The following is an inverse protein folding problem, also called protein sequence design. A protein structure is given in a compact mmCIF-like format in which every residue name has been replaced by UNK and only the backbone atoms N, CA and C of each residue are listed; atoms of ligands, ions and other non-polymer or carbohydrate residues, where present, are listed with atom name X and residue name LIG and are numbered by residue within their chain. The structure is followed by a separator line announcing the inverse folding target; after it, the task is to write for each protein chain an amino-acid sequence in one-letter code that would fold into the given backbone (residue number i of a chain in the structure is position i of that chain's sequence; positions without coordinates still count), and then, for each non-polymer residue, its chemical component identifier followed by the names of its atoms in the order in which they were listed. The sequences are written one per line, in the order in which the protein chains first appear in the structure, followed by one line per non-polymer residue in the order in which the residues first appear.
data_IF_263977569020
#
_entry.id   IF_263977569020
#
_cell.length_a   1.000
_cell.length_b   1.000
_cell.length_c   1.000
_cell.angle_alpha   90.00
_cell.angle_beta   90.00
_cell.angle_gamma   90.00
#
_symmetry.space_group_name_H-M   'P 1'
#
loop_
_entity.id
_entity.type
_entity.pdbx_description
1 polymer ?
#
# COMPACT_ATOMS: atom_id res chain seq x y z
N UNK A 1 -23.02 32.02 -2.35
CA UNK A 1 -23.27 31.77 -3.42
C UNK A 1 -21.56 31.52 -5.01
N UNK A 2 -21.67 29.97 -5.17
CA UNK A 2 -22.67 29.44 -5.81
C UNK A 2 -22.93 27.75 -5.26
N UNK A 3 -23.37 27.33 -4.68
CA UNK A 3 -23.34 25.72 -4.70
C UNK A 3 -23.11 24.25 -5.66
N UNK A 4 -22.54 23.66 -5.70
CA UNK A 4 -22.40 22.63 -7.07
C UNK A 4 -22.82 21.13 -6.40
N UNK A 5 -24.08 20.85 -6.40
CA UNK A 5 -24.96 19.62 -6.12
C UNK A 5 -24.39 18.95 -7.27
N UNK A 6 -23.55 17.70 -7.07
CA UNK A 6 -23.38 16.54 -8.14
C UNK A 6 -23.97 15.57 -7.66
N UNK A 7 -25.04 14.75 -8.02
CA UNK A 7 -26.05 13.50 -7.78
C UNK A 7 -25.00 12.28 -8.56
N UNK A 8 -24.56 11.63 -7.61
CA UNK A 8 -24.36 9.87 -8.06
C UNK A 8 -25.15 8.98 -8.48
N UNK A 9 -25.21 8.86 -9.51
CA UNK A 9 -26.20 7.55 -10.18
C UNK A 9 -25.59 6.16 -10.90
N UNK A 10 -26.35 5.18 -9.81
CA UNK A 10 -25.97 4.07 -10.00
C UNK A 10 -25.79 3.51 -11.40
N UNK A 11 -24.81 2.88 -12.04
CA UNK A 11 -24.81 1.54 -12.56
C UNK A 11 -23.38 1.16 -13.27
N UNK A 12 -23.48 -0.73 -12.68
CA UNK A 12 -22.62 -1.24 -13.44
C UNK A 12 -21.88 -1.49 -14.79
N UNK A 13 -20.63 -2.07 -14.83
CA UNK A 13 -20.19 -3.22 -15.64
C UNK A 13 -19.44 -2.89 -16.93
N UNK A 14 -17.87 -3.30 -16.63
CA UNK A 14 -17.82 -4.14 -17.70
C UNK A 14 -15.90 -3.77 -17.03
N UNK A 15 -14.87 -5.08 -17.37
CA UNK A 15 -13.81 -5.20 -17.59
C UNK A 15 -12.89 -4.16 -18.38
N UNK A 16 -11.85 -3.30 -17.58
CA UNK A 16 -10.41 -3.58 -17.96
C UNK A 16 -9.68 -2.11 -17.01
N UNK A 17 -8.40 -2.64 -16.94
CA UNK A 17 -7.65 -1.62 -15.82
C UNK A 17 -7.71 -1.65 -14.64
N UNK A 18 -7.04 -2.33 -13.99
CA UNK A 18 -6.65 -1.69 -12.41
C UNK A 18 -6.26 -0.46 -12.07
N UNK A 19 -6.75 0.43 -12.73
CA UNK A 19 -6.79 2.08 -11.96
C UNK A 19 -8.18 2.29 -12.28
N UNK A 20 -9.03 2.37 -11.08
CA UNK A 20 -10.38 2.93 -10.47
C UNK A 20 -9.24 4.59 -9.95
N UNK A 21 -9.86 5.59 -11.30
CA UNK A 21 -9.57 6.74 -10.59
C UNK A 21 -10.55 7.12 -9.65
N UNK A 22 -9.86 6.72 -7.96
CA UNK A 22 -11.13 7.19 -6.63
C UNK A 22 -10.47 8.56 -6.86
N UNK A 23 -12.20 8.92 -7.27
CA UNK A 23 -12.36 10.59 -7.42
C UNK A 23 -12.22 10.51 -5.67
N UNK A 24 -11.28 11.72 -5.47
CA UNK A 24 -11.09 12.17 -4.30
C UNK A 24 -12.64 12.88 -3.60
N UNK A 25 -12.30 11.53 -2.67
CA UNK A 25 -13.80 12.33 -1.95
C UNK A 25 -13.67 13.48 -1.07
N UNK A 26 -14.41 14.43 -1.57
CA UNK A 26 -14.87 16.09 -1.23
C UNK A 26 -14.70 15.56 0.83
N UNK A 27 -13.97 16.12 1.44
CA UNK A 27 -14.09 15.63 2.55
C UNK A 27 -15.81 15.67 3.36
N UNK A 28 -16.19 14.53 3.85
CA UNK A 28 -17.32 14.79 4.75
C UNK A 28 -16.49 13.89 6.39
N UNK A 29 -15.97 14.99 7.21
CA UNK A 29 -15.85 14.70 8.57
C UNK A 29 -16.00 13.81 9.05
N UNK A 30 -16.36 12.64 8.92
CA UNK A 30 -17.52 11.53 9.32
C UNK A 30 -17.04 11.56 10.88
N UNK A 31 -18.31 10.89 11.68
CA UNK A 31 -17.89 10.81 12.75
C UNK A 31 -17.55 9.70 13.85
N UNK A 32 -16.00 10.12 13.90
CA UNK A 32 -15.35 9.24 14.26
C UNK A 32 -15.52 9.29 15.88
N UNK A 33 -15.31 8.54 16.79
CA UNK A 33 -14.89 8.83 18.07
C UNK A 33 -13.76 8.95 18.29
N UNK A 34 -13.54 9.88 19.57
CA UNK A 34 -12.42 10.70 19.82
C UNK A 34 -11.22 8.50 20.68
N UNK A 35 -12.06 7.45 20.37
CA UNK A 35 -11.54 6.38 21.20
C UNK A 35 -11.04 6.10 19.61
N UNK A 36 -12.11 5.39 18.34
CA UNK A 36 -12.04 5.28 17.04
C UNK A 36 -10.07 6.50 16.67
N UNK A 37 -10.18 7.44 16.89
CA UNK A 37 -8.97 8.55 15.85
C UNK A 37 -7.50 7.97 16.79
N UNK A 38 -8.08 7.46 18.08
CA UNK A 38 -6.75 6.93 19.13
C UNK A 38 -6.28 6.30 18.59
N UNK A 39 -7.47 4.91 18.17
CA UNK A 39 -7.23 3.17 17.93
C UNK A 39 -6.30 3.45 16.57
N UNK A 40 -6.98 4.38 15.72
CA UNK A 40 -6.72 4.19 14.22
C UNK A 40 -4.88 5.30 14.00
N UNK A 41 -4.82 6.21 15.20
CA UNK A 41 -3.52 6.97 14.82
C UNK A 41 -2.46 5.94 15.16
N UNK A 42 -2.78 4.99 16.64
CA UNK A 42 -1.89 3.98 16.84
C UNK A 42 -1.28 3.20 16.18
N UNK A 43 -2.51 2.48 14.97
CA UNK A 43 -2.37 1.71 14.11
C UNK A 43 -1.34 2.08 12.84
N UNK A 44 -1.86 3.57 12.32
CA UNK A 44 -0.62 3.69 11.58
C UNK A 44 0.80 4.10 11.88
N UNK A 45 0.85 4.91 12.99
CA UNK A 45 2.08 4.92 13.54
C UNK A 45 2.98 3.58 13.81
N UNK A 46 1.96 2.66 14.17
CA UNK A 46 2.65 1.37 14.57
C UNK A 46 3.48 0.96 12.80
N UNK A 47 2.62 1.10 11.91
CA UNK A 47 2.96 0.43 10.79
C UNK A 47 4.29 0.98 10.17
N UNK A 48 4.25 2.34 9.72
CA UNK A 48 5.72 3.15 10.11
C UNK A 48 6.62 2.59 11.11
N UNK A 49 6.50 2.42 12.33
CA UNK A 49 7.68 2.43 13.26
C UNK A 49 7.86 0.74 12.78
N UNK A 50 7.01 -0.32 12.71
CA UNK A 50 7.30 -1.67 12.11
C UNK A 50 8.00 -1.44 11.24
N UNK A 51 7.69 -0.64 10.17
CA UNK A 51 8.34 -0.96 8.64
C UNK A 51 9.81 -0.39 9.03
N UNK A 52 9.98 0.56 9.86
CA UNK A 52 11.38 1.59 10.34
C UNK A 52 12.03 0.39 10.81
N UNK A 53 11.71 -0.69 11.57
CA UNK A 53 12.25 -2.23 12.09
C UNK A 53 12.62 -3.22 11.14
N UNK A 54 11.61 -3.28 9.82
CA UNK A 54 12.41 -4.44 9.51
C UNK A 54 12.54 -4.03 7.94
N UNK A 55 12.90 -2.71 7.67
CA UNK A 55 12.90 -2.00 6.41
C UNK A 55 13.88 -2.97 5.88
N UNK A 56 15.42 -3.20 6.70
CA UNK A 56 16.76 -3.73 6.58
C UNK A 56 16.90 -5.14 6.02
N UNK A 57 15.53 -5.81 7.11
CA UNK A 57 15.70 -6.93 6.53
C UNK A 57 14.83 -7.57 5.48
N UNK A 58 13.89 -6.69 4.96
CA UNK A 58 13.02 -6.65 3.69
C UNK A 58 13.92 -6.37 2.25
N UNK A 59 14.66 -5.40 2.56
CA UNK A 59 15.55 -4.79 1.57
C UNK A 59 16.59 -6.37 1.18
N UNK A 60 17.18 -6.98 2.58
CA UNK A 60 17.97 -8.23 1.95
C UNK A 60 17.53 -9.02 1.04
N UNK A 61 15.69 -9.53 1.28
CA UNK A 61 15.15 -10.29 0.63
C UNK A 61 15.38 -9.85 -1.25
N UNK A 62 16.07 -10.96 -1.73
CA UNK A 62 15.70 -11.00 -3.80
C UNK A 62 14.35 -11.18 -4.27
N UNK A 63 13.73 -10.77 -4.03
CA UNK A 63 12.92 -10.82 -4.97
C UNK A 63 12.34 -10.87 -6.37
N UNK A 64 13.39 -10.51 -7.47
CA UNK A 64 13.67 -10.24 -8.47
C UNK A 64 15.10 -10.59 -8.88
N UNK A 65 15.63 -12.02 -9.70
CA UNK A 65 16.66 -11.69 -10.48
C UNK A 65 16.73 -12.12 -11.94
N UNK A 66 18.28 -11.83 -12.99
CA UNK A 66 17.87 -12.25 -13.96
C UNK A 66 18.38 -13.77 -14.14
N UNK A 67 17.36 -14.39 -15.09
CA UNK A 67 18.06 -15.84 -15.06
C UNK A 67 18.24 -16.20 -16.69
N UNK A 68 18.57 -17.19 -17.04
CA UNK A 68 19.20 -17.64 -18.56
C UNK A 68 19.73 -16.76 -19.20
N UNK A 69 20.40 -17.35 -20.11
CA UNK A 69 21.78 -16.98 -20.67
C UNK A 69 21.02 -15.62 -21.48
N UNK A 70 20.11 -15.40 -21.67
CA UNK A 70 19.63 -13.64 -21.64
C UNK A 70 19.47 -12.80 -21.38
N UNK A 71 19.42 -13.46 -19.56
CA UNK A 71 19.57 -12.26 -18.72
C UNK A 71 18.44 -12.00 -18.32
N UNK A 72 16.85 -12.63 -18.77
CA UNK A 72 15.69 -12.66 -18.26
C UNK A 72 15.13 -12.12 -16.84
N UNK A 73 14.37 -11.29 -16.25
CA UNK A 73 14.08 -10.86 -15.01
C UNK A 73 13.00 -12.08 -14.98
N UNK A 74 13.18 -12.89 -13.29
CA UNK A 74 12.04 -13.20 -13.12
C UNK A 74 12.11 -13.29 -11.41
N UNK A 75 10.68 -13.72 -10.89
CA UNK A 75 10.56 -13.76 -9.22
C UNK A 75 10.81 -14.70 -9.02
N UNK A 76 11.50 -14.21 -7.75
CA UNK A 76 12.33 -15.32 -6.73
C UNK A 76 11.26 -15.53 -5.74
N UNK A 77 10.86 -16.91 -6.00
CA UNK A 77 8.84 -17.37 -5.26
C UNK A 77 9.98 -17.37 -3.78
N UNK A 78 11.09 -18.12 -3.56
CA UNK A 78 11.30 -18.00 -2.24
C UNK A 78 11.54 -16.75 -1.55
N UNK A 79 12.20 -15.88 -1.75
CA UNK A 79 12.03 -14.37 -1.53
C UNK A 79 10.70 -13.58 -1.38
N UNK A 80 10.06 -14.06 -2.14
CA UNK A 80 7.94 -13.68 -2.26
C UNK A 80 7.69 -14.30 -0.88
N UNK A 81 8.35 -15.61 -0.63
CA UNK A 81 7.35 -16.21 0.60
C UNK A 81 8.13 -15.74 1.40
N UNK A 82 9.71 -15.44 1.74
CA UNK A 82 10.20 -14.88 3.15
C UNK A 82 9.40 -13.12 3.12
N UNK A 83 9.33 -12.45 2.37
CA UNK A 83 8.64 -10.82 2.45
C UNK A 83 7.27 -11.24 2.85
N UNK A 84 6.63 -12.57 2.04
CA UNK A 84 4.95 -12.68 2.34
C UNK A 84 5.19 -13.03 4.35
N UNK A 85 6.02 -13.73 4.49
CA UNK A 85 5.41 -14.51 5.88
C UNK A 85 6.21 -13.46 7.04
N UNK A 86 6.97 -12.25 6.29
CA UNK A 86 6.98 -10.56 7.32
C UNK A 86 6.02 -10.24 7.56
N UNK A 87 5.09 -10.13 6.52
CA UNK A 87 3.89 -9.10 6.18
C UNK A 87 2.91 -10.14 7.23
N UNK A 88 2.51 -11.51 7.31
CA UNK A 88 1.74 -12.20 7.18
C UNK A 88 2.04 -12.10 9.00
N UNK A 89 3.02 -12.31 9.57
CA UNK A 89 3.91 -12.78 11.13
C UNK A 89 3.64 -10.99 11.56
N UNK A 90 3.79 -10.11 11.34
CA UNK A 90 3.37 -8.49 11.67
C UNK A 90 2.28 -8.32 12.37
N UNK A 91 0.64 -9.34 11.93
CA UNK A 91 -0.25 -9.40 11.95
C UNK A 91 -1.30 -7.99 12.21
N UNK A 92 -0.54 -6.94 10.73
CA UNK A 92 -0.98 -5.72 10.52
C UNK A 92 -1.73 -5.60 9.36
N UNK A 93 -1.49 -6.61 8.14
CA UNK A 93 -2.50 -6.43 7.27
C UNK A 93 -3.37 -7.45 7.69
N UNK A 94 -4.15 -7.19 6.37
CA UNK A 94 -5.43 -8.12 6.44
C UNK A 94 -5.09 -8.95 4.87
N UNK A 95 -5.90 -10.16 4.98
CA UNK A 95 -5.73 -11.09 3.80
C UNK A 95 -5.64 -10.51 2.71
N UNK A 96 -7.30 -9.48 1.90
CA UNK A 96 -6.97 -9.12 0.99
C UNK A 96 -5.71 -8.32 0.69
N UNK A 97 -5.29 -7.35 1.58
CA UNK A 97 -3.92 -6.97 1.16
C UNK A 97 -2.65 -7.96 0.89
N UNK A 98 -2.90 -9.01 2.02
CA UNK A 98 -1.67 -10.31 1.61
C UNK A 98 -1.67 -10.89 0.01
N UNK A 99 -3.25 -10.49 -0.15
CA UNK A 99 -3.55 -11.30 -1.56
C UNK A 99 -3.59 -10.83 -2.63
N UNK A 100 -3.64 -9.15 -2.62
CA UNK A 100 -2.80 -8.50 -3.76
C UNK A 100 -1.64 -8.51 -3.79
N UNK A 101 -0.55 -8.87 -2.96
CA UNK A 101 0.76 -8.76 -3.19
C UNK A 101 1.06 -10.04 -3.86
N UNK A 102 0.12 -11.35 -3.45
CA UNK A 102 0.30 -12.63 -4.13
C UNK A 102 -0.06 -12.63 -5.34
N UNK A 103 -0.75 -11.55 -5.74
CA UNK A 103 -1.10 -11.63 -7.25
C UNK A 103 -0.59 -10.77 -8.42
N UNK A 104 -0.15 -9.65 -7.40
CA UNK A 104 1.12 -8.66 -7.80
C UNK A 104 2.17 -9.16 -8.30
N UNK A 105 2.96 -10.38 -7.43
CA UNK A 105 4.18 -11.21 -8.21
C UNK A 105 3.87 -12.15 -8.87
N UNK A 106 2.95 -12.67 -9.42
CA UNK A 106 2.33 -13.58 -10.14
C UNK A 106 2.11 -12.91 -11.44
N UNK A 107 1.64 -11.66 -11.18
CA UNK A 107 1.59 -11.09 -12.70
C UNK A 107 2.73 -10.44 -13.45
N UNK A 108 3.89 -10.29 -12.45
CA UNK A 108 5.25 -9.54 -12.49
C UNK A 108 5.89 -10.95 -13.15
N UNK A 109 6.05 -11.63 -12.52
CA UNK A 109 6.66 -12.92 -13.03
C UNK A 109 5.91 -13.48 -14.68
N UNK A 110 4.77 -13.14 -15.38
CA UNK A 110 3.96 -13.73 -16.38
C UNK A 110 4.17 -12.78 -17.18
N UNK A 111 4.47 -11.31 -16.70
CA UNK A 111 5.12 -10.17 -17.32
C UNK A 111 6.58 -10.23 -17.82
N UNK A 112 7.60 -10.68 -17.03
CA UNK A 112 8.68 -10.97 -17.72
C UNK A 112 8.80 -12.37 -18.27
N UNK A 113 8.12 -12.97 -17.93
CA UNK A 113 8.32 -14.04 -19.30
C UNK A 113 7.85 -13.71 -20.55
N UNK A 114 6.70 -13.34 -20.46
CA UNK A 114 5.85 -12.52 -21.69
C UNK A 114 7.04 -11.34 -22.71
N UNK A 115 7.30 -10.54 -21.55
CA UNK A 115 8.33 -9.55 -22.33
C UNK A 115 9.32 -9.85 -22.74
N UNK A 116 10.00 -10.87 -21.76
CA UNK A 116 11.40 -11.16 -22.00
C UNK A 116 12.25 -9.85 -21.23
N UNK A 117 12.01 -9.54 -20.03
CA UNK A 117 12.36 -8.03 -20.03
C UNK A 117 14.12 -8.49 -19.50
N UNK A 118 14.96 -7.90 -19.75
CA UNK A 118 16.36 -8.27 -19.23
C UNK A 118 17.06 -6.81 -18.83
N UNK A 119 16.28 -5.72 -19.75
CA UNK A 119 17.48 -3.88 -19.24
C UNK A 119 16.68 -3.37 -18.11
N UNK A 120 17.23 -2.71 -17.81
CA UNK A 120 16.69 -1.41 -16.85
C UNK A 120 16.48 -1.79 -15.34
N UNK A 121 15.67 -1.73 -14.54
CA UNK A 121 15.00 -1.59 -13.38
C UNK A 121 14.11 -2.75 -13.78
N UNK A 122 13.85 -4.06 -13.06
CA UNK A 122 12.61 -4.64 -13.15
C UNK A 122 11.24 -3.98 -13.32
N UNK A 123 10.41 -4.20 -14.12
CA UNK A 123 8.88 -3.53 -14.02
C UNK A 123 7.62 -3.64 -13.14
N UNK A 124 7.89 -3.15 -12.11
CA UNK A 124 7.15 -2.78 -10.58
C UNK A 124 8.15 -2.91 -9.95
N UNK A 125 9.67 -2.65 -9.55
CA UNK A 125 10.50 -2.55 -8.57
C UNK A 125 11.40 -1.55 -8.17
N UNK A 126 10.62 -0.65 -8.96
CA UNK A 126 11.35 0.84 -9.31
C UNK A 126 11.51 1.69 -7.92
N UNK A 127 10.17 1.45 -7.24
CA UNK A 127 9.80 1.71 -5.65
C UNK A 127 9.99 0.83 -4.75
N UNK A 128 10.23 1.38 -3.89
CA UNK A 128 9.99 0.79 -2.03
C UNK A 128 8.55 0.05 -2.48
N UNK A 129 8.03 -1.59 -1.97
CA UNK A 129 6.97 -1.88 -1.92
C UNK A 129 5.98 -1.57 -1.09
N UNK A 130 6.04 -1.09 -0.32
CA UNK A 130 5.45 -0.76 0.94
C UNK A 130 5.13 0.82 1.18
N UNK A 131 6.46 1.30 1.17
CA UNK A 131 5.99 3.21 0.99
C UNK A 131 6.09 3.51 -0.40
N UNK A 132 6.06 3.07 -1.34
CA UNK A 132 5.89 2.91 -2.67
C UNK A 132 6.41 4.54 -3.09
N UNK A 133 7.95 4.27 -2.99
CA UNK A 133 8.65 5.97 -3.31
C UNK A 133 10.13 5.41 -3.15
N UNK A 134 11.05 5.66 -3.83
CA UNK A 134 12.55 5.87 -4.58
C UNK A 134 13.17 5.92 -3.17
N UNK A 135 12.54 6.66 -2.50
CA UNK A 135 13.55 7.39 -1.22
C UNK A 135 12.72 7.40 0.02
N UNK A 136 12.63 5.93 0.73
CA UNK A 136 11.72 5.39 1.79
C UNK A 136 12.55 6.05 3.15
N UNK A 137 14.35 5.74 2.93
CA UNK A 137 14.64 6.44 4.06
C UNK A 137 15.07 7.85 4.11
N UNK A 138 14.30 8.61 3.41
CA UNK A 138 14.00 10.05 3.71
C UNK A 138 12.84 10.08 4.55
N UNK A 139 11.41 9.20 3.93
CA UNK A 139 10.53 8.68 4.75
C UNK A 139 10.77 8.75 6.35
N UNK A 140 11.44 7.20 6.36
CA UNK A 140 12.02 6.81 8.16
C UNK A 140 12.65 7.68 8.66
N UNK A 141 13.39 8.72 8.38
CA UNK A 141 14.08 9.42 8.97
C UNK A 141 13.29 10.45 10.02
N UNK A 142 12.02 10.88 8.91
CA UNK A 142 11.17 12.14 9.64
C UNK A 142 10.00 11.53 10.28
N UNK A 143 9.58 9.64 10.75
CA UNK A 143 8.68 9.61 11.14
C UNK A 143 8.29 10.12 12.53
N UNK A 144 9.37 11.20 13.45
CA UNK A 144 9.12 11.87 14.49
C UNK A 144 7.93 13.24 14.42
N UNK A 145 8.09 13.62 12.62
CA UNK A 145 7.07 14.80 12.31
C UNK A 145 5.36 14.00 11.66
N UNK A 146 5.42 12.53 11.81
CA UNK A 146 4.22 12.14 11.54
C UNK A 146 3.03 12.73 11.99
N UNK A 147 1.97 13.21 11.08
CA UNK A 147 1.21 13.50 11.54
C UNK A 147 -0.29 12.70 10.90
N UNK A 148 -1.39 12.56 11.47
CA UNK A 148 -2.67 11.58 11.19
C UNK A 148 -3.75 12.42 10.83
N UNK A 149 -4.47 12.14 9.43
CA UNK A 149 -5.56 12.96 9.10
C UNK A 149 -6.10 12.07 9.23
N UNK A 150 -7.63 12.45 8.99
CA UNK A 150 -8.90 11.54 8.68
C UNK A 150 -9.79 12.05 7.58
N UNK A 151 -10.23 10.76 6.65
CA UNK A 151 -10.39 11.49 5.87
C UNK A 151 -11.96 10.86 5.44
N UNK A 152 -12.04 9.99 5.24
CA UNK A 152 -13.51 8.92 5.41
C UNK A 152 -13.49 8.13 6.59
N UNK A 153 -15.03 7.91 6.97
CA UNK A 153 -15.47 7.30 7.75
C UNK A 153 -16.91 6.85 7.68
N UNK A 154 -16.83 5.36 7.08
CA UNK A 154 -17.72 4.47 7.05
C UNK A 154 -17.43 3.58 8.55
N UNK A 155 -18.23 2.75 9.01
CA UNK A 155 -18.24 2.25 10.44
C UNK A 155 -17.25 1.23 10.34
N UNK A 156 -17.20 0.76 8.99
CA UNK A 156 -16.26 -0.83 9.01
C UNK A 156 -15.07 -0.72 7.91
N UNK A 157 -14.90 0.69 7.61
CA UNK A 157 -13.40 0.80 6.60
C UNK A 157 -13.48 2.54 6.73
N UNK A 158 -11.72 2.43 6.78
CA UNK A 158 -11.47 4.38 6.95
C UNK A 158 -10.01 4.57 6.57
N UNK A 159 -10.37 5.97 5.43
CA UNK A 159 -8.80 6.37 4.98
C UNK A 159 -8.29 7.19 6.03
N UNK A 160 -6.70 7.02 6.39
CA UNK A 160 -6.40 7.65 7.32
C UNK A 160 -4.79 8.27 5.81
N UNK A 161 -5.18 9.78 6.33
CA UNK A 161 -4.06 10.55 5.88
C UNK A 161 -2.82 10.63 6.86
N UNK A 162 -1.90 10.11 6.19
CA UNK A 162 -0.44 10.15 6.91
C UNK A 162 0.06 11.03 6.14
N UNK A 163 0.75 12.57 7.03
CA UNK A 163 1.92 13.04 6.29
C UNK A 163 3.05 13.14 7.26
N UNK A 164 4.02 13.29 6.49
CA UNK A 164 5.56 12.80 6.87
C UNK A 164 6.27 13.97 6.08
N UNK A 165 7.35 13.62 5.22
CA UNK A 165 7.49 13.95 3.66
C UNK A 165 7.22 13.58 2.90
N UNK A 166 6.24 12.48 3.14
CA UNK A 166 5.25 12.15 1.87
C UNK A 166 3.95 12.43 2.63
N UNK A 167 3.08 12.31 1.65
CA UNK A 167 1.50 11.92 1.60
C UNK A 167 1.38 10.68 1.54
N UNK A 168 0.76 9.97 2.16
CA UNK A 168 -0.34 8.64 2.28
C UNK A 168 -1.07 8.27 2.73
N UNK A 169 -1.75 7.66 2.05
CA UNK A 169 -3.05 7.06 2.40
C UNK A 169 -3.09 5.96 2.59
N UNK A 170 -3.83 5.29 3.81
CA UNK A 170 -3.95 4.04 4.86
C UNK A 170 -5.17 3.70 5.00
N UNK A 171 -5.28 2.41 4.29
CA UNK A 171 -6.64 2.63 4.37
C UNK A 171 -7.00 0.92 5.10
N UNK A 172 -7.76 0.97 6.89
CA UNK A 172 -7.97 0.44 7.21
C UNK A 172 -9.33 -0.65 7.68
N UNK A 173 -9.21 -1.73 7.53
CA UNK A 173 -10.30 -2.36 8.12
C UNK A 173 -10.57 -2.98 9.18
N UNK A 174 -11.87 -2.79 9.73
CA UNK A 174 -11.91 -4.21 11.24
C UNK A 174 -12.07 -5.41 11.34
N UNK A 175 -11.32 -6.14 11.72
CA UNK A 175 -11.18 -7.38 11.48
C UNK A 175 -10.94 -7.82 12.93
N UNK A 176 -12.06 -9.25 13.77
CA UNK A 176 -12.08 -9.30 14.90
C UNK A 176 -11.12 -8.21 15.91
N UNK A 177 -12.41 -7.02 16.04
CA UNK A 177 -11.93 -5.88 16.68
C UNK A 177 -10.52 -5.09 16.70
N UNK A 178 -9.80 -5.76 15.46
CA UNK A 178 -8.84 -5.17 15.53
C UNK A 178 -8.72 -4.13 14.45
N UNK A 179 -7.86 -3.09 14.07
CA UNK A 179 -7.88 -2.30 12.76
C UNK A 179 -6.29 -2.75 11.86
N UNK A 180 -6.54 -3.28 10.72
CA UNK A 180 -5.75 -4.21 9.74
C UNK A 180 -5.70 -3.45 8.99
N UNK A 181 -4.48 -2.99 8.31
CA UNK A 181 -4.12 -2.08 6.79
C UNK A 181 -4.56 -3.30 5.75
N UNK A 182 -5.74 -2.45 4.75
CA UNK A 182 -6.17 -3.17 3.72
C UNK A 182 -5.79 -2.39 2.32
N UNK A 183 -4.76 -1.30 2.14
CA UNK A 183 -4.17 -0.78 1.16
C UNK A 183 -3.04 0.57 1.79
N UNK A 184 -2.31 0.75 0.87
CA UNK A 184 -1.12 1.33 1.59
C UNK A 184 -1.02 2.55 0.15
N UNK A 185 -1.01 3.60 0.42
CA UNK A 185 -0.44 4.15 -0.74
C UNK A 185 -0.08 5.78 -0.93
N UNK A 186 1.07 5.61 -1.60
CA UNK A 186 1.63 7.04 -1.30
C UNK A 186 0.91 8.49 -2.72
N UNK A 187 0.84 8.91 -2.35
CA UNK A 187 -0.44 10.43 -2.94
C UNK A 187 0.28 11.59 -3.34
N UNK A 188 2.08 11.16 -3.24
CA UNK A 188 3.00 12.30 -3.86
C UNK A 188 3.73 11.60 -4.60
N UNK A 189 3.08 10.65 -5.70
CA UNK A 189 3.87 9.87 -7.36
C UNK A 189 3.00 9.84 -7.82
N UNK A 190 1.40 10.39 -7.91
CA UNK A 190 0.40 10.90 -8.79
C UNK A 190 1.01 12.30 -10.15
#
# INVERSE_FOLDING_TARGET
MKSFIIRVVLAVGLLASCFSVMSQPSGIEGNCTPKQKNELSIAARGFFDWYNQESKSIQKITLVAKTGAKGTYRIQWKGVDSFMNILQTSGMFNEEYLDNWKDFFKTRDRFFVEQSQSKGVASGFEFDLLLQTARPSTVLKDLKKLKVHFINYTEDAYLVEVSVVNWYLVYFKKEAGKWKISDVSNANDE
#
